data_IF_101487217397
#
_entry.id   IF_101487217397
#
_cell.length_a   1.000
_cell.length_b   1.000
_cell.length_c   1.000
_cell.angle_alpha   90.00
_cell.angle_beta   90.00
_cell.angle_gamma   90.00
#
_symmetry.space_group_name_H-M   'P 1'
#
loop_
_entity.id
_entity.type
_entity.pdbx_description
1 polymer ?
#
# COMPACT_ATOMS: atom_id res chain seq x y z
N UNK A 1 26.73 -5.64 -4.48
CA UNK A 1 25.24 -6.30 -4.49
C UNK A 1 24.74 -7.19 -3.31
N UNK A 2 24.69 -6.34 -2.19
CA UNK A 2 24.44 -7.66 -1.23
C UNK A 2 22.69 -7.74 -1.08
N UNK A 3 22.83 -9.07 -1.57
CA UNK A 3 21.41 -9.82 -1.97
C UNK A 3 19.85 -9.12 -0.62
N UNK A 4 18.97 -8.77 -1.26
CA UNK A 4 18.00 -8.24 -0.33
C UNK A 4 17.90 -9.86 0.53
N UNK A 5 17.01 -10.98 0.04
CA UNK A 5 16.85 -11.88 0.58
C UNK A 5 17.74 -12.68 1.35
N UNK A 6 18.64 -12.68 1.46
CA UNK A 6 19.86 -12.63 2.65
C UNK A 6 19.79 -11.93 4.03
N UNK A 7 19.71 -10.75 3.85
CA UNK A 7 19.48 -9.95 4.59
C UNK A 7 18.38 -10.19 5.59
N UNK A 8 16.61 -10.31 4.65
CA UNK A 8 15.78 -10.64 5.77
C UNK A 8 15.34 -11.90 6.01
N UNK A 9 16.13 -12.86 5.41
CA UNK A 9 16.06 -14.24 6.47
C UNK A 9 16.88 -14.15 7.32
N UNK A 10 18.43 -13.98 7.83
CA UNK A 10 18.69 -13.40 8.96
C UNK A 10 18.26 -12.54 9.63
N UNK A 11 17.24 -11.53 9.54
CA UNK A 11 16.58 -11.14 10.00
C UNK A 11 15.55 -11.47 10.63
N UNK A 12 14.74 -12.55 10.08
CA UNK A 12 14.13 -13.67 10.61
C UNK A 12 14.16 -14.33 11.57
N UNK A 13 15.75 -14.61 11.12
CA UNK A 13 16.33 -15.54 12.07
C UNK A 13 16.06 -14.76 13.45
N UNK A 14 17.24 -13.59 13.60
CA UNK A 14 16.88 -12.38 14.83
C UNK A 14 15.69 -12.42 15.47
N UNK A 15 14.33 -12.47 14.52
CA UNK A 15 12.59 -12.40 15.46
C UNK A 15 12.05 -13.63 15.83
N UNK A 16 12.70 -14.62 15.74
CA UNK A 16 12.12 -15.97 16.02
C UNK A 16 13.04 -16.65 16.94
N UNK A 17 14.51 -16.52 16.91
CA UNK A 17 15.45 -17.38 17.82
C UNK A 17 16.04 -16.69 18.85
N UNK A 18 16.91 -16.83 19.75
CA UNK A 18 17.50 -16.86 21.01
C UNK A 18 18.91 -15.46 20.95
N UNK A 19 18.92 -14.92 19.14
CA UNK A 19 18.84 -13.94 18.99
C UNK A 19 18.06 -12.60 19.29
N UNK A 20 16.75 -12.83 19.27
CA UNK A 20 15.57 -11.60 19.49
C UNK A 20 15.84 -10.79 20.47
N UNK A 21 15.59 -9.69 20.21
CA UNK A 21 15.91 -8.25 21.44
C UNK A 21 14.97 -8.49 22.51
N UNK A 22 14.47 -9.48 22.96
CA UNK A 22 13.86 -9.55 24.22
C UNK A 22 14.31 -10.64 24.97
N UNK A 23 15.66 -11.60 24.40
CA UNK A 23 16.20 -12.51 25.30
C UNK A 23 16.85 -12.01 25.77
N UNK A 24 17.92 -10.56 25.71
CA UNK A 24 18.59 -10.43 26.92
C UNK A 24 17.66 -9.59 28.03
N UNK A 25 16.61 -9.06 27.75
CA UNK A 25 15.99 -8.64 28.87
C UNK A 25 15.19 -10.20 29.78
N UNK A 26 15.66 -11.08 29.27
CA UNK A 26 15.11 -12.45 30.25
C UNK A 26 16.66 -13.14 30.74
N UNK A 27 17.94 -12.36 30.54
CA UNK A 27 19.10 -13.51 30.53
C UNK A 27 19.74 -12.32 31.74
N UNK A 28 19.66 -11.22 31.46
CA UNK A 28 20.38 -9.91 32.47
C UNK A 28 19.74 -10.38 33.75
N UNK A 29 18.40 -10.46 34.00
CA UNK A 29 17.64 -10.54 35.30
C UNK A 29 17.87 -12.30 35.92
N UNK A 30 17.81 -13.12 34.85
CA UNK A 30 18.33 -14.45 35.47
C UNK A 30 19.91 -14.47 36.22
N UNK A 31 20.68 -13.96 35.45
CA UNK A 31 22.03 -13.52 35.55
C UNK A 31 22.71 -13.19 37.06
N UNK A 32 21.84 -11.95 37.65
CA UNK A 32 21.84 -11.79 38.55
C UNK A 32 20.90 -12.38 39.52
N UNK A 33 19.96 -13.30 39.36
CA UNK A 33 19.18 -13.98 40.47
C UNK A 33 19.98 -15.36 40.64
N UNK A 34 21.00 -15.54 39.91
CA UNK A 34 22.09 -16.35 40.17
C UNK A 34 23.27 -15.82 41.15
N UNK A 35 23.28 -14.64 41.12
CA UNK A 35 24.15 -13.88 41.79
C UNK A 35 25.44 -13.13 41.11
N UNK A 36 25.79 -13.78 39.69
CA UNK A 36 26.56 -12.58 39.23
C UNK A 36 26.50 -11.36 39.25
N UNK A 37 27.90 -10.81 39.64
CA UNK A 37 28.37 -9.61 39.64
C UNK A 37 28.12 -8.66 38.37
N UNK A 38 28.80 -7.02 38.75
CA UNK A 38 28.23 -7.04 37.22
C UNK A 38 29.82 -6.76 36.76
N UNK A 39 30.77 -7.25 37.18
CA UNK A 39 32.50 -7.18 36.67
C UNK A 39 32.47 -8.88 35.68
N UNK A 40 31.02 -10.01 36.34
CA UNK A 40 31.60 -10.90 35.68
C UNK A 40 31.42 -11.40 34.32
N UNK A 41 32.65 -11.80 33.79
CA UNK A 41 32.47 -11.77 32.03
C UNK A 41 31.00 -12.04 31.44
N UNK A 42 30.54 -12.98 31.89
CA UNK A 42 29.26 -13.62 31.55
C UNK A 42 28.25 -12.35 31.69
N UNK A 43 28.38 -11.61 32.20
CA UNK A 43 27.12 -10.52 32.54
C UNK A 43 27.55 -9.18 31.59
N UNK A 44 29.12 -9.14 31.47
CA UNK A 44 29.28 -8.35 30.69
C UNK A 44 28.91 -8.23 29.32
N UNK A 45 29.13 -10.09 28.96
CA UNK A 45 29.06 -10.30 27.50
C UNK A 45 27.62 -10.31 26.97
N UNK A 46 26.40 -10.45 28.10
CA UNK A 46 25.11 -10.46 27.96
C UNK A 46 24.50 -9.30 27.43
N UNK A 47 25.29 -8.18 28.17
CA UNK A 47 24.97 -6.51 28.03
C UNK A 47 25.63 -6.22 26.40
N UNK A 48 26.69 -6.22 26.05
CA UNK A 48 27.16 -6.14 25.11
C UNK A 48 26.36 -7.25 23.46
N UNK A 49 26.01 -8.47 23.99
CA UNK A 49 25.08 -8.68 22.85
C UNK A 49 23.45 -8.24 23.16
N UNK A 50 22.94 -7.46 23.88
CA UNK A 50 21.95 -6.71 24.01
C UNK A 50 21.74 -5.73 23.59
N UNK A 51 22.88 -4.79 23.97
CA UNK A 51 23.72 -3.61 23.31
C UNK A 51 23.29 -3.44 21.63
N UNK A 52 24.14 -4.33 20.96
CA UNK A 52 24.52 -4.91 19.41
C UNK A 52 22.83 -5.19 19.27
N UNK A 53 22.29 -5.77 19.40
CA UNK A 53 20.89 -6.44 19.23
C UNK A 53 19.96 -5.06 19.23
N UNK A 54 19.83 -4.02 20.21
CA UNK A 54 19.32 -3.40 19.93
C UNK A 54 19.60 -2.13 18.76
N UNK A 55 20.86 -1.68 19.10
CA UNK A 55 21.82 -0.88 18.02
C UNK A 55 20.91 -1.78 16.58
N UNK A 56 20.94 -2.83 16.16
CA UNK A 56 20.87 -3.16 14.65
C UNK A 56 18.84 -2.73 14.36
N UNK A 57 18.44 -3.56 15.60
CA UNK A 57 17.49 -2.81 15.40
C UNK A 57 16.93 -1.45 15.20
N UNK A 58 17.41 -0.85 16.14
CA UNK A 58 16.88 0.41 15.66
C UNK A 58 17.27 1.37 13.82
N UNK A 59 19.08 0.37 13.41
CA UNK A 59 19.19 1.11 12.41
C UNK A 59 18.48 0.29 10.97
N UNK A 60 17.68 -0.76 11.36
CA UNK A 60 17.21 -1.20 10.61
C UNK A 60 15.82 -0.66 10.63
N UNK A 61 15.62 -0.34 11.65
CA UNK A 61 14.01 0.23 11.80
C UNK A 61 14.01 2.01 11.26
N UNK A 62 15.40 2.73 11.01
CA UNK A 62 15.54 3.71 10.35
C UNK A 62 16.33 3.52 9.44
N UNK A 63 16.50 2.71 8.56
CA UNK A 63 16.61 1.92 7.22
C UNK A 63 15.48 2.20 6.40
N UNK A 64 14.49 0.87 7.15
CA UNK A 64 12.87 0.72 6.58
C UNK A 64 12.17 1.75 6.66
N UNK A 65 11.95 2.94 7.80
CA UNK A 65 11.92 3.84 8.04
C UNK A 65 12.15 5.50 6.74
N UNK A 66 13.40 4.91 6.40
CA UNK A 66 14.05 5.88 4.98
C UNK A 66 13.52 5.00 3.97
N UNK A 67 13.16 3.70 3.60
CA UNK A 67 12.62 3.17 2.67
C UNK A 67 11.05 3.45 1.88
N UNK A 68 10.76 3.13 3.29
CA UNK A 68 9.28 3.74 3.58
C UNK A 68 8.74 4.82 3.15
N UNK A 69 9.42 6.21 3.31
CA UNK A 69 9.57 7.44 2.68
C UNK A 69 10.47 7.28 1.33
N UNK A 70 8.90 6.80 0.41
CA UNK A 70 8.84 6.51 -1.22
C UNK A 70 10.31 7.91 -1.83
N UNK A 71 10.58 7.35 -2.77
CA UNK A 71 11.85 8.32 -3.58
C UNK A 71 10.73 9.87 -3.28
N UNK A 72 11.33 11.18 -3.87
CA UNK A 72 10.57 12.26 -4.43
C UNK A 72 9.93 11.97 -5.70
N UNK A 73 8.74 11.99 -5.55
CA UNK A 73 7.65 11.67 -7.20
C UNK A 73 8.33 12.56 -8.23
N UNK A 74 8.63 12.07 -9.25
CA UNK A 74 8.77 12.90 -10.40
C UNK A 74 7.48 13.10 -11.23
N UNK A 75 6.60 14.18 -10.35
CA UNK A 75 4.88 14.31 -11.50
C UNK A 75 4.96 14.21 -13.18
N UNK A 76 6.22 13.97 -14.10
CA UNK A 76 6.16 14.57 -15.08
C UNK A 76 6.67 13.20 -16.12
N UNK A 77 6.74 11.65 -15.08
CA UNK A 77 6.88 10.65 -15.66
C UNK A 77 5.57 9.82 -14.84
N UNK A 78 4.55 10.38 -14.31
CA UNK A 78 3.39 9.44 -13.81
C UNK A 78 2.83 9.69 -14.49
N UNK A 79 2.21 8.53 -14.23
CA UNK A 79 0.70 8.14 -15.20
C UNK A 79 -0.56 7.81 -13.72
N UNK A 80 -1.26 8.56 -13.33
CA UNK A 80 -2.20 8.89 -12.08
C UNK A 80 -3.46 8.07 -12.42
N UNK A 81 -3.64 6.65 -12.25
CA UNK A 81 -4.91 5.91 -12.58
C UNK A 81 -5.90 6.34 -11.03
N UNK A 82 -7.39 6.44 -11.29
CA UNK A 82 -8.15 6.80 -10.13
C UNK A 82 -9.36 5.82 -10.34
N UNK A 83 -9.90 5.11 -9.23
CA UNK A 83 -11.04 4.79 -9.77
C UNK A 83 -12.06 5.12 -9.03
N UNK A 84 -13.55 5.56 -9.09
CA UNK A 84 -14.67 6.37 -8.63
C UNK A 84 -14.76 7.70 -8.72
N UNK A 85 -14.24 7.78 -10.06
CA UNK A 85 -13.92 9.71 -10.06
C UNK A 85 -15.53 9.92 -10.60
N UNK A 86 -16.35 10.18 -10.73
CA UNK A 86 -17.68 10.83 -10.64
C UNK A 86 -18.86 11.35 -9.30
N UNK A 87 -18.91 12.62 -9.65
CA UNK A 87 -20.02 13.28 -8.70
C UNK A 87 -21.11 12.56 -8.92
N UNK A 88 -21.91 11.75 -7.76
CA UNK A 88 -23.31 11.67 -7.96
C UNK A 88 -23.55 12.32 -6.84
N UNK A 89 -24.44 13.43 -6.91
CA UNK A 89 -24.97 14.05 -5.84
C UNK A 89 -26.32 13.15 -5.37
N UNK A 90 -26.60 11.59 -6.33
CA UNK A 90 -28.09 10.87 -5.57
C UNK A 90 -27.44 10.16 -4.64
N UNK A 91 -26.25 9.79 -4.70
CA UNK A 91 -25.90 9.17 -3.44
C UNK A 91 -25.08 9.04 -2.43
N UNK A 92 -24.90 10.59 -2.26
CA UNK A 92 -24.20 10.62 -0.63
C UNK A 92 -22.78 10.66 -0.80
N UNK A 93 -22.02 9.66 -1.81
CA UNK A 93 -21.01 9.70 -2.13
C UNK A 93 -20.21 10.99 -2.46
N UNK A 94 -18.81 11.07 -1.39
CA UNK A 94 -17.92 12.30 -1.60
C UNK A 94 -17.45 12.13 -2.63
N UNK A 95 -17.47 13.47 -3.67
CA UNK A 95 -16.64 13.46 -5.21
C UNK A 95 -15.47 13.81 -5.09
N UNK A 96 -14.18 12.54 -3.97
CA UNK A 96 -13.10 12.84 -3.59
C UNK A 96 -12.32 12.31 -4.89
N UNK A 97 -12.90 11.43 -5.42
CA UNK A 97 -12.20 10.17 -7.01
C UNK A 97 -11.79 11.98 -7.87
N UNK A 98 -13.35 12.48 -8.01
CA UNK A 98 -13.11 13.62 -9.27
C UNK A 98 -12.13 14.42 -8.62
N UNK A 99 -12.57 15.32 -7.71
CA UNK A 99 -11.90 16.37 -7.02
C UNK A 99 -9.90 16.44 -7.08
N UNK A 100 -10.06 14.78 -6.94
CA UNK A 100 -8.36 14.59 -6.71
C UNK A 100 -7.95 14.08 -8.18
N UNK A 101 -8.62 14.04 -8.98
CA UNK A 101 -8.18 13.74 -10.25
C UNK A 101 -8.32 15.48 -11.14
N UNK A 102 -8.95 16.47 -10.94
CA UNK A 102 -9.52 18.05 -11.06
C UNK A 102 -7.63 18.44 -10.70
N UNK A 103 -7.72 18.21 -9.10
CA UNK A 103 -6.32 18.62 -8.64
C UNK A 103 -5.04 18.32 -9.17
N UNK A 104 -5.03 17.15 -10.07
CA UNK A 104 -3.58 16.69 -10.36
C UNK A 104 -4.34 17.49 -11.78
N UNK A 105 -4.89 17.06 -12.70
CA UNK A 105 -4.64 17.94 -13.65
C UNK A 105 -4.74 19.12 -13.97
N UNK A 106 -5.23 20.19 -13.13
CA UNK A 106 -4.76 20.97 -13.26
C UNK A 106 -3.15 21.59 -12.53
N UNK A 107 -2.50 20.56 -12.48
CA UNK A 107 -0.94 20.45 -11.90
C UNK A 107 -0.02 20.29 -13.02
N UNK A 108 -0.73 19.66 -14.81
CA UNK A 108 -0.61 19.04 -15.58
C UNK A 108 0.04 17.89 -15.52
N UNK A 109 -0.56 17.31 -14.35
CA UNK A 109 -0.06 15.77 -14.34
C UNK A 109 -0.66 15.12 -15.12
N UNK A 110 -0.59 13.45 -15.74
CA UNK A 110 -1.45 12.94 -16.47
C UNK A 110 -2.24 12.04 -15.17
N UNK A 111 -3.26 12.30 -15.52
CA UNK A 111 -4.79 11.73 -14.50
C UNK A 111 -5.08 10.86 -16.09
N UNK A 112 -5.56 9.60 -15.38
CA UNK A 112 -6.73 8.60 -15.41
C UNK A 112 -7.62 8.07 -14.86
N UNK A 113 -9.04 8.19 -15.65
CA UNK A 113 -10.52 8.61 -14.70
C UNK A 113 -10.99 6.70 -14.80
N UNK A 114 -11.17 6.23 -13.92
CA UNK A 114 -12.10 5.29 -13.93
C UNK A 114 -13.28 5.27 -13.24
N UNK A 115 -14.47 4.75 -14.08
CA UNK A 115 -15.92 4.95 -13.43
C UNK A 115 -17.41 4.35 -14.25
N UNK A 116 -17.86 3.71 -13.18
CA UNK A 116 -19.23 2.83 -14.18
C UNK A 116 -20.14 4.11 -14.86
N UNK A 117 -19.62 5.31 -14.70
CA UNK A 117 -20.69 6.60 -15.32
C UNK A 117 -19.65 7.18 -15.97
N UNK A 118 -20.22 8.04 -17.20
CA UNK A 118 -19.41 9.02 -17.80
C UNK A 118 -18.59 10.59 -16.73
N UNK A 119 -17.48 10.46 -16.98
CA UNK A 119 -17.04 11.93 -15.92
C UNK A 119 -17.61 12.84 -16.91
N UNK A 120 -18.12 14.01 -15.96
CA UNK A 120 -18.12 15.23 -16.25
C UNK A 120 -17.60 16.48 -15.82
N UNK A 121 -16.83 17.11 -16.24
CA UNK A 121 -15.62 17.92 -15.39
C UNK A 121 -15.58 18.85 -16.52
N UNK A 122 -15.14 20.23 -16.53
CA UNK A 122 -14.67 20.98 -17.32
C UNK A 122 -13.25 21.06 -18.01
N UNK A 123 -12.30 20.23 -17.24
CA UNK A 123 -11.11 19.90 -17.51
C UNK A 123 -10.63 18.64 -18.22
N UNK A 124 -9.91 18.94 -19.09
CA UNK A 124 -9.62 17.51 -19.75
C UNK A 124 -8.69 16.54 -19.50
N UNK A 125 -9.87 15.30 -19.06
CA UNK A 125 -8.76 15.02 -18.44
C UNK A 125 -9.48 13.16 -18.96
N UNK A 126 -9.11 12.17 -19.10
CA UNK A 126 -9.17 10.86 -19.92
C UNK A 126 -9.42 10.08 -19.15
N UNK A 127 -10.71 9.61 -19.11
CA UNK A 127 -11.85 8.79 -18.59
C UNK A 127 -12.12 7.51 -19.43
N UNK A 128 -12.58 6.87 -18.29
CA UNK A 128 -12.55 5.30 -19.33
C UNK A 128 -14.23 4.45 -18.08
N UNK A 129 -15.19 4.12 -19.09
CA UNK A 129 -16.35 3.47 -18.30
C UNK A 129 -15.55 2.18 -17.88
N UNK A 130 -15.91 1.68 -16.91
CA UNK A 130 -14.79 0.66 -16.06
C UNK A 130 -16.10 0.35 -14.87
N UNK A 131 -16.68 -1.09 -14.88
CA UNK A 131 -16.76 -1.59 -13.40
C UNK A 131 -15.58 -2.44 -12.73
N UNK A 132 -15.19 -1.88 -11.43
CA UNK A 132 -14.26 -2.11 -11.05
C UNK A 132 -14.30 -3.55 -10.44
N UNK A 133 -15.67 -3.82 -10.34
CA UNK A 133 -16.16 -4.99 -9.80
C UNK A 133 -16.18 -6.54 -10.77
N UNK A 134 -15.75 -6.08 -11.74
CA UNK A 134 -15.22 -7.27 -13.56
C UNK A 134 -14.15 -7.08 -13.96
N UNK A 135 -13.11 -8.27 -13.55
CA UNK A 135 -11.94 -8.58 -13.88
C UNK A 135 -11.52 -8.37 -15.26
N UNK A 136 -12.66 -8.39 -15.90
CA UNK A 136 -12.13 -8.50 -18.14
C UNK A 136 -12.64 -7.00 -18.18
N UNK A 137 -13.62 -6.39 -17.78
CA UNK A 137 -13.93 -4.84 -18.08
C UNK A 137 -12.46 -3.95 -17.91
N UNK A 138 -11.65 -4.19 -16.36
CA UNK A 138 -10.53 -3.79 -16.26
C UNK A 138 -9.19 -4.18 -17.02
N UNK A 139 -9.54 -5.23 -17.15
CA UNK A 139 -8.63 -6.10 -18.40
C UNK A 139 -8.14 -5.79 -19.86
N UNK A 140 -9.82 -4.76 -20.07
CA UNK A 140 -10.00 -4.49 -21.66
C UNK A 140 -9.59 -2.58 -21.32
N UNK A 141 -10.05 -2.48 -20.44
CA UNK A 141 -9.65 -0.68 -20.20
C UNK A 141 -8.02 -0.52 -19.86
N UNK A 142 -7.53 -1.09 -19.02
CA UNK A 142 -6.22 -1.17 -19.08
C UNK A 142 -4.92 -1.58 -20.34
N UNK A 143 -5.73 -2.08 -20.89
CA UNK A 143 -5.42 -2.06 -22.44
C UNK A 143 -5.33 -0.87 -23.22
N UNK A 144 -6.71 -0.17 -23.31
CA UNK A 144 -6.92 0.96 -24.16
C UNK A 144 -5.74 1.76 -22.95
N UNK A 145 -5.95 2.15 -22.01
CA UNK A 145 -4.94 3.02 -21.12
C UNK A 145 -3.71 3.04 -21.28
N UNK A 146 -3.05 1.57 -22.05
CA UNK A 146 -1.58 1.79 -22.11
C UNK A 146 -1.50 2.06 -23.57
N UNK A 147 -2.31 1.42 -24.49
CA UNK A 147 -2.18 2.30 -25.90
C UNK A 147 -2.21 3.89 -26.02
N UNK A 148 -2.85 4.38 -25.63
CA UNK A 148 -3.75 6.00 -25.30
C UNK A 148 -2.45 6.53 -24.45
N UNK A 149 -2.32 6.65 -23.48
CA UNK A 149 -1.55 7.15 -22.32
C UNK A 149 -0.51 7.06 -21.82
N UNK A 150 -0.29 5.34 -21.56
CA UNK A 150 0.94 4.98 -21.27
C UNK A 150 0.77 4.38 -20.00
N UNK A 151 1.41 3.34 -19.54
CA UNK A 151 1.68 2.84 -18.36
C UNK A 151 1.49 3.67 -16.79
N UNK A 152 -0.27 2.58 -16.15
CA UNK A 152 -0.37 3.35 -14.92
C UNK A 152 0.85 3.24 -13.74
N UNK A 153 1.41 4.05 -13.74
CA UNK A 153 2.56 3.93 -12.51
C UNK A 153 1.87 4.28 -10.40
N UNK A 154 1.37 5.23 -10.73
CA UNK A 154 -0.30 5.32 -9.40
C UNK A 154 -1.19 4.60 -9.81
N UNK A 155 -1.53 3.86 -8.38
CA UNK A 155 -2.89 3.39 -8.53
C UNK A 155 -3.88 4.25 -7.17
N UNK A 156 -4.71 4.57 -7.85
CA UNK A 156 -5.53 4.84 -6.51
C UNK A 156 -7.06 4.46 -6.20
N UNK A 157 -6.95 3.63 -5.56
CA UNK A 157 -7.98 2.34 -5.33
C UNK A 157 -9.27 2.94 -4.68
N UNK A 158 -9.92 4.08 -4.88
CA UNK A 158 -10.95 5.04 -4.09
C UNK A 158 -12.46 4.50 -4.44
N UNK A 159 -12.57 3.89 -5.52
CA UNK A 159 -13.85 3.08 -6.31
C UNK A 159 -14.94 2.13 -4.99
N UNK A 160 -15.61 2.86 -4.38
CA UNK A 160 -16.70 2.64 -3.35
C UNK A 160 -18.37 3.30 -3.49
N UNK A 161 -18.68 1.99 -2.77
CA UNK A 161 -20.68 1.97 -2.38
C UNK A 161 -20.50 1.73 -1.31
N UNK A 162 -21.72 2.52 -0.65
CA UNK A 162 -22.02 2.80 0.66
C UNK A 162 -23.38 1.93 0.39
N UNK A 163 -24.16 1.41 1.15
CA UNK A 163 -26.19 0.83 1.23
C UNK A 163 -26.62 1.97 2.06
N UNK A 164 -26.11 2.34 3.63
CA UNK A 164 -26.46 2.96 4.42
C UNK A 164 -27.40 2.26 5.21
N UNK A 165 -27.46 0.56 4.35
CA UNK A 165 -28.59 -0.24 5.86
C UNK A 165 -28.15 -0.62 7.17
N UNK A 166 -28.33 -0.98 8.19
CA UNK A 166 -27.83 -2.01 9.01
C UNK A 166 -27.81 -3.83 8.60
N UNK A 167 -27.04 -4.44 8.94
CA UNK A 167 -26.82 -5.67 8.69
C UNK A 167 -28.58 -6.81 8.85
N UNK A 168 -29.10 -6.12 9.76
CA UNK A 168 -30.52 -6.93 9.85
C UNK A 168 -31.04 -6.15 8.62
N UNK A 169 -31.06 -5.12 8.17
CA UNK A 169 -31.85 -4.39 6.89
C UNK A 169 -31.26 -4.62 5.14
N UNK A 170 -29.88 -5.36 5.36
CA UNK A 170 -28.99 -5.29 4.60
C UNK A 170 -29.72 -6.65 3.55
N UNK A 171 -29.72 -6.55 2.18
CA UNK A 171 -29.99 -7.93 1.38
C UNK A 171 -28.55 -8.48 1.58
N UNK A 172 -28.66 -9.90 0.91
CA UNK A 172 -27.63 -11.03 0.84
C UNK A 172 -26.44 -10.37 -0.32
N UNK A 173 -27.59 -9.92 -1.44
CA UNK A 173 -26.64 -8.92 -2.68
C UNK A 173 -25.84 -7.88 -2.82
N UNK A 174 -26.97 -6.82 -1.82
CA UNK A 174 -26.16 -5.50 -1.37
C UNK A 174 -24.80 -5.73 -0.60
N UNK A 175 -24.59 -6.72 0.57
CA UNK A 175 -23.33 -6.64 1.11
C UNK A 175 -22.53 -7.25 0.47
N UNK A 176 -23.22 -8.37 -0.84
CA UNK A 176 -22.28 -8.96 -1.74
C UNK A 176 -21.16 -7.79 -2.69
N UNK A 177 -22.51 -7.02 -3.37
CA UNK A 177 -22.21 -6.08 -4.52
C UNK A 177 -21.30 -5.00 -3.36
N UNK A 178 -21.26 -4.83 -2.30
CA UNK A 178 -20.46 -3.87 -1.28
C UNK A 178 -18.81 -4.67 -1.14
N UNK A 179 -19.13 -5.76 -1.16
CA UNK A 179 -18.19 -6.71 -1.35
C UNK A 179 -17.16 -6.59 -2.82
N UNK A 180 -17.70 -6.86 -3.30
CA UNK A 180 -17.63 -7.16 -4.54
C UNK A 180 -16.54 -5.98 -5.29
N UNK A 181 -17.20 -4.30 -4.96
CA UNK A 181 -16.45 -3.27 -5.48
C UNK A 181 -15.50 -2.67 -4.57
N UNK A 182 -15.55 -2.61 -3.27
CA UNK A 182 -14.89 -1.96 -2.21
C UNK A 182 -13.44 -2.81 -1.74
N UNK A 183 -13.63 -4.23 -2.32
CA UNK A 183 -12.79 -5.09 -1.81
C UNK A 183 -12.03 -6.08 -3.07
N UNK A 184 -12.92 -6.26 -3.56
CA UNK A 184 -12.61 -7.21 -4.80
C UNK A 184 -12.09 -6.30 -5.91
N UNK A 185 -13.14 -5.43 -5.95
CA UNK A 185 -12.12 -4.43 -7.42
C UNK A 185 -10.74 -4.02 -7.22
N UNK A 186 -10.42 -3.38 -6.04
CA UNK A 186 -9.38 -3.27 -5.35
C UNK A 186 -8.10 -4.33 -6.02
N UNK A 187 -8.35 -5.96 -5.73
CA UNK A 187 -7.67 -6.73 -5.65
C UNK A 187 -7.22 -7.28 -7.30
N UNK A 188 -8.68 -6.67 -8.04
CA UNK A 188 -8.48 -7.16 -9.55
C UNK A 188 -7.35 -5.75 -10.44
N UNK A 189 -7.80 -4.93 -10.07
CA UNK A 189 -7.24 -3.55 -10.21
C UNK A 189 -5.40 -4.02 -10.16
N UNK A 190 -4.94 -4.24 -8.36
CA UNK A 190 -4.06 -4.28 -8.17
C UNK A 190 -3.51 -5.77 -9.15
N UNK A 191 -4.27 -6.60 -9.31
CA UNK A 191 -4.10 -7.99 -9.63
C UNK A 191 -3.34 -7.34 -11.39
N UNK A 192 -4.21 -6.35 -11.97
CA UNK A 192 -4.24 -5.76 -13.39
C UNK A 192 -2.48 -5.15 -13.14
N UNK A 193 -2.26 -4.21 -12.34
CA UNK A 193 -1.75 -2.91 -12.97
C UNK A 193 -0.24 -3.28 -11.60
N UNK A 194 -0.44 -4.10 -10.96
CA UNK A 194 0.84 -4.72 -9.95
C UNK A 194 2.09 -5.03 -10.95
N UNK A 195 2.14 -5.94 -11.37
CA UNK A 195 3.42 -6.42 -11.90
C UNK A 195 3.57 -5.45 -13.10
N UNK A 196 3.67 -4.77 -13.45
CA UNK A 196 4.30 -3.67 -14.26
C UNK A 196 5.16 -3.12 -13.16
N UNK A 197 4.37 -2.31 -12.40
CA UNK A 197 5.25 -1.70 -11.08
C UNK A 197 6.32 -2.21 -10.33
N UNK A 198 6.24 -3.73 -10.20
CA UNK A 198 7.53 -4.50 -9.78
C UNK A 198 8.29 -4.81 -10.61
N UNK A 199 7.55 -4.99 -11.64
CA UNK A 199 8.88 -4.93 -13.22
C UNK A 199 9.67 -3.83 -13.58
N UNK A 200 9.01 -2.71 -13.36
CA UNK A 200 9.49 -1.87 -13.37
C UNK A 200 10.61 -1.37 -11.97
N UNK A 201 10.46 -1.85 -11.23
CA UNK A 201 10.51 -0.93 -9.64
C UNK A 201 10.18 0.14 -9.31
N UNK A 202 9.17 0.59 -9.79
CA UNK A 202 8.53 1.94 -9.87
C UNK A 202 7.06 1.60 -9.97
N UNK A 203 6.14 2.25 -8.91
CA UNK A 203 4.85 2.66 -8.75
C UNK A 203 4.63 2.90 -6.98
N UNK A 204 3.41 3.46 -7.21
CA UNK A 204 2.41 4.25 -5.87
C UNK A 204 1.23 3.29 -5.75
N UNK A 205 0.79 2.80 -4.72
CA UNK A 205 -0.76 2.57 -4.57
C UNK A 205 -1.04 3.31 -3.26
N UNK A 206 -2.16 3.78 -3.52
CA UNK A 206 -2.95 4.33 -2.73
C UNK A 206 -4.31 3.60 -2.87
N UNK A 207 -4.58 3.10 -1.16
CA UNK A 207 -6.25 2.47 -0.81
C UNK A 207 -6.91 3.72 -0.33
N UNK A 208 -7.94 4.21 -0.45
CA UNK A 208 -9.33 5.51 0.12
C UNK A 208 -9.65 4.24 1.28
#
# INVERSE_FOLDING_TARGET
MVNRRSIDFVLHMLDVTVLHVSFPFFLIPCLKLYKFTNEDLAFVIAAIYAVVLFVIKILYGLHKRSQRLGGKIDWEEEVVLITGGVNTESTGASGLGLLLAESLAIRHISVVVLDIQPVKTALDIESYICDVSNPEDIARVAKEIREEVGEPTILINNAGIVNGKSILESSPEEIKRTMDVNFLGQVFTLKEFLPDMIKNNHGHIVRI
#
